data_IF_943685241286
#
_entry.id   IF_943685241286
#
_cell.length_a   1.000
_cell.length_b   1.000
_cell.length_c   1.000
_cell.angle_alpha   90.00
_cell.angle_beta   90.00
_cell.angle_gamma   90.00
#
_symmetry.space_group_name_H-M   'P 1'
#
loop_
_entity.id
_entity.type
_entity.pdbx_description
1 polymer ?
#
# COMPACT_ATOMS: atom_id res chain seq x y z
N UNK A 1 -3.52 13.82 6.44
CA UNK A 1 -2.80 12.91 6.86
C UNK A 1 -2.77 11.54 5.94
N UNK A 2 -1.27 11.49 5.36
CA UNK A 2 -1.29 10.58 4.33
C UNK A 2 -1.61 8.71 4.39
N UNK A 3 -1.91 8.27 3.84
CA UNK A 3 -1.51 6.71 3.52
C UNK A 3 -0.17 6.85 3.32
N UNK A 4 0.51 5.42 4.09
CA UNK A 4 1.91 5.39 3.64
C UNK A 4 1.91 3.74 2.96
N UNK A 5 3.00 3.42 1.95
CA UNK A 5 2.79 2.15 1.62
C UNK A 5 4.54 1.61 1.61
N UNK A 6 4.92 0.79 2.47
CA UNK A 6 6.05 0.16 1.99
C UNK A 6 5.93 -0.89 0.61
N UNK A 7 6.80 -1.19 -0.09
CA UNK A 7 7.43 -1.78 -0.73
C UNK A 7 8.29 -2.35 -1.11
N UNK A 8 8.36 -4.03 -0.47
CA UNK A 8 10.06 -4.49 -0.47
C UNK A 8 10.07 -5.56 -1.46
N UNK A 9 11.29 -5.75 -2.42
CA UNK A 9 11.69 -6.56 -3.33
C UNK A 9 13.16 -7.02 -3.73
N UNK A 10 13.89 -8.02 -3.17
CA UNK A 10 14.88 -8.51 -3.37
C UNK A 10 15.65 -7.68 -1.80
N UNK A 11 16.75 -6.83 -2.64
CA UNK A 11 17.49 -5.71 -1.61
C UNK A 11 17.37 -3.96 -1.73
N UNK A 12 15.63 -4.06 -2.30
CA UNK A 12 15.13 -2.34 -2.79
C UNK A 12 13.93 -2.52 -1.81
N UNK A 13 13.67 -1.30 -1.01
CA UNK A 13 12.83 -0.72 -0.34
C UNK A 13 12.35 0.67 -0.83
N UNK A 14 10.95 0.65 -1.37
CA UNK A 14 10.35 2.06 -1.91
C UNK A 14 9.25 2.06 -0.86
N UNK A 15 9.49 3.39 -0.72
CA UNK A 15 8.08 3.83 0.21
C UNK A 15 7.67 5.55 -0.70
N UNK A 16 6.07 5.61 -0.17
CA UNK A 16 5.13 5.97 -1.03
C UNK A 16 4.20 6.43 0.29
N UNK A 17 4.15 7.85 0.06
CA UNK A 17 3.00 8.59 0.69
C UNK A 17 1.96 9.17 -0.56
N UNK A 18 0.74 8.80 0.25
CA UNK A 18 0.07 9.73 -0.86
C UNK A 18 -1.37 9.97 -0.29
N UNK A 19 -2.16 11.32 -0.31
CA UNK A 19 -3.89 11.48 0.52
C UNK A 19 -4.79 10.73 0.22
N UNK A 20 -4.69 10.21 -1.16
CA UNK A 20 -5.77 9.55 -1.75
C UNK A 20 -5.86 7.63 -1.41
N UNK A 21 -6.51 6.94 -0.81
CA UNK A 21 -6.95 6.37 -0.84
C UNK A 21 -6.72 5.08 -2.12
N UNK A 22 -7.56 5.89 -3.19
CA UNK A 22 -7.42 4.93 -4.17
C UNK A 22 -6.15 5.20 -4.99
N UNK A 23 -5.67 5.88 -5.40
CA UNK A 23 -4.24 5.96 -5.64
C UNK A 23 -3.29 5.23 -4.88
N UNK A 24 -3.18 5.40 -3.65
CA UNK A 24 -2.44 4.12 -3.21
C UNK A 24 -2.57 2.89 -3.33
N UNK A 25 -3.86 2.57 -3.16
CA UNK A 25 -4.41 1.22 -3.56
C UNK A 25 -3.81 0.73 -5.18
N UNK A 26 -4.07 1.64 -6.28
CA UNK A 26 -3.86 1.19 -7.11
C UNK A 26 -2.54 0.98 -7.23
N UNK A 27 -1.86 1.80 -6.90
CA UNK A 27 -0.46 1.73 -7.15
C UNK A 27 0.22 0.73 -6.85
N UNK A 28 -0.63 0.36 -4.96
CA UNK A 28 0.43 -0.91 -4.25
C UNK A 28 -0.59 -2.80 -5.23
N UNK A 29 -1.71 -2.75 -5.86
CA UNK A 29 -1.92 -3.67 -6.95
C UNK A 29 -0.88 -3.81 -7.64
N UNK A 30 -0.39 -2.74 -8.46
CA UNK A 30 0.65 -3.27 -9.19
C UNK A 30 1.95 -3.48 -9.46
N UNK A 31 2.43 -3.27 -7.83
CA UNK A 31 3.68 -3.66 -7.56
C UNK A 31 2.95 -5.50 -6.51
N UNK A 32 2.41 -5.59 -5.59
CA UNK A 32 2.20 -6.30 -5.41
C UNK A 32 2.26 -7.70 -6.85
N UNK A 33 0.93 -7.21 -7.82
CA UNK A 33 1.29 -8.48 -9.12
C UNK A 33 2.96 -8.15 -10.01
N UNK A 34 3.58 -7.83 -9.77
CA UNK A 34 4.76 -7.57 -10.35
C UNK A 34 5.98 -8.53 -9.28
N UNK A 35 5.21 -8.89 -8.17
CA UNK A 35 6.24 -9.96 -6.80
C UNK A 35 6.71 -9.01 -6.29
N UNK A 36 5.98 -7.32 -5.72
CA UNK A 36 6.57 -6.83 -4.67
C UNK A 36 5.72 -7.19 -3.13
N UNK A 37 6.25 -7.86 -1.77
CA UNK A 37 5.87 -7.99 -0.88
C UNK A 37 5.28 -6.05 -0.40
N UNK A 38 4.38 -5.98 -0.48
CA UNK A 38 3.51 -4.52 -0.35
C UNK A 38 2.68 -4.75 1.04
N UNK A 39 2.86 -3.40 2.01
CA UNK A 39 2.05 -2.92 2.92
C UNK A 39 1.25 -1.40 2.64
N UNK A 40 0.48 -1.38 3.33
CA UNK A 40 0.09 0.10 3.14
C UNK A 40 -0.52 0.06 4.51
N UNK A 41 -0.12 1.49 5.20
CA UNK A 41 -0.61 1.66 6.56
C UNK A 41 -1.59 3.13 6.55
N UNK A 42 -2.27 3.20 6.76
CA UNK A 42 -3.47 4.28 6.77
C UNK A 42 -3.32 5.44 8.22
N UNK A 43 -4.04 6.27 8.15
CA UNK A 43 -3.75 7.58 8.84
C UNK A 43 -3.97 7.33 10.39
N UNK A 44 -4.45 6.20 10.90
CA UNK A 44 -4.66 5.72 12.33
C UNK A 44 -3.42 5.01 12.62
N UNK A 45 -2.47 3.78 11.77
CA UNK A 45 -1.16 3.16 11.61
C UNK A 45 -1.62 1.78 11.74
N UNK A 46 -2.93 1.76 11.14
CA UNK A 46 -3.42 0.49 10.83
C UNK A 46 -2.72 -0.17 9.31
N UNK A 47 -2.18 -1.37 9.49
CA UNK A 47 -1.89 -1.98 8.35
C UNK A 47 -2.59 -2.96 7.55
N UNK A 48 -2.12 -2.87 6.15
CA UNK A 48 -3.25 -3.55 5.01
C UNK A 48 -2.19 -4.33 4.49
N UNK A 49 -2.51 -5.69 3.95
CA UNK A 49 -1.92 -6.79 3.03
C UNK A 49 -2.93 -6.51 1.38
N UNK A 50 -2.06 -6.79 0.68
CA UNK A 50 -3.04 -6.95 -0.88
C UNK A 50 -4.27 -7.54 -0.88
N UNK A 51 -4.35 -8.47 -0.03
CA UNK A 51 -6.06 -9.23 0.34
C UNK A 51 -6.65 -8.59 0.82
N UNK A 52 -6.21 -7.15 1.39
CA UNK A 52 -7.14 -6.68 2.74
C UNK A 52 -7.44 -4.92 1.85
N UNK A 53 -6.97 -4.70 0.82
CA UNK A 53 -7.04 -3.66 0.18
C UNK A 53 -8.71 -3.41 -0.17
N UNK A 54 -9.13 -4.23 -0.69
CA UNK A 54 -10.71 -3.68 -0.55
C UNK A 54 -11.28 -3.53 0.80
N UNK A 55 -11.22 -3.53 1.64
CA UNK A 55 -11.23 -2.96 3.31
C UNK A 55 -10.87 -1.88 3.19
N UNK A 56 -10.07 -0.90 2.27
CA UNK A 56 -8.98 -0.22 2.40
C UNK A 56 -10.17 0.87 1.41
N UNK A 57 -10.77 0.24 0.45
CA UNK A 57 -11.78 1.05 -0.39
C UNK A 57 -12.94 1.02 -0.17
N UNK A 58 -13.74 0.74 0.79
CA UNK A 58 -14.55 0.55 1.65
C UNK A 58 -15.00 1.11 2.69
N UNK A 59 -13.68 1.90 3.31
CA UNK A 59 -13.87 2.74 4.20
C UNK A 59 -14.15 4.43 3.89
#
# INVERSE_FOLDING_TARGET
MAYKMVAERDNETVKVERESTWLIVAKARIWASEGWRVVITDKDGKSYAPDEFDKLLAA
#
